data_IF_557954181094
#
_entry.id   IF_557954181094
#
_cell.length_a   1.000
_cell.length_b   1.000
_cell.length_c   1.000
_cell.angle_alpha   90.00
_cell.angle_beta   90.00
_cell.angle_gamma   90.00
#
_symmetry.space_group_name_H-M   'P 1'
#
loop_
_entity.id
_entity.type
_entity.pdbx_description
1 polymer ?
#
# COMPACT_ATOMS: atom_id res chain seq x y z
N UNK A 1 20.89 -16.11 14.45
CA UNK A 1 20.68 -16.97 13.34
C UNK A 1 19.35 -16.09 12.42
N UNK A 2 18.27 -16.35 13.41
CA UNK A 2 17.24 -15.33 13.39
C UNK A 2 17.26 -13.70 13.03
N UNK A 3 17.99 -13.00 13.32
CA UNK A 3 18.78 -11.53 13.05
C UNK A 3 17.83 -11.37 11.35
N UNK A 4 18.92 -12.30 10.72
CA UNK A 4 18.28 -11.75 8.76
C UNK A 4 16.45 -12.28 8.78
N UNK A 5 16.18 -11.12 8.61
CA UNK A 5 14.40 -11.25 8.12
C UNK A 5 14.45 -12.15 6.71
N UNK A 6 15.32 -12.07 5.72
CA UNK A 6 15.12 -12.71 4.49
C UNK A 6 15.57 -14.52 4.78
N UNK A 7 16.30 -14.72 5.97
CA UNK A 7 16.14 -15.83 6.71
C UNK A 7 15.45 -16.54 7.28
N UNK A 8 14.83 -15.80 8.09
CA UNK A 8 13.87 -16.14 8.77
C UNK A 8 12.40 -16.54 7.93
N UNK A 9 12.36 -15.74 6.74
CA UNK A 9 10.86 -15.85 5.56
C UNK A 9 11.74 -17.15 5.11
N UNK A 10 12.78 -17.31 4.25
CA UNK A 10 13.31 -18.56 3.73
C UNK A 10 12.89 -19.91 4.91
N UNK A 11 13.55 -20.21 5.74
CA UNK A 11 13.68 -20.92 6.93
C UNK A 11 12.34 -21.87 7.51
N UNK A 12 11.38 -19.90 8.06
CA UNK A 12 10.28 -21.04 8.04
C UNK A 12 8.97 -20.93 7.47
N UNK A 13 9.12 -20.09 6.47
CA UNK A 13 8.04 -20.55 4.66
C UNK A 13 8.42 -20.32 3.90
N UNK A 14 9.60 -21.67 3.37
CA UNK A 14 9.74 -22.26 2.08
C UNK A 14 9.26 -22.09 1.17
N UNK A 15 8.14 -22.26 0.88
CA UNK A 15 7.15 -22.85 0.50
C UNK A 15 6.24 -21.27 -0.18
N UNK A 16 6.21 -20.76 0.48
CA UNK A 16 5.84 -18.75 0.11
C UNK A 16 7.07 -18.28 -0.13
N UNK A 17 8.48 -18.59 0.19
CA UNK A 17 9.57 -17.58 -0.18
C UNK A 17 9.94 -18.65 -1.11
N UNK A 18 9.28 -19.34 -1.85
CA UNK A 18 10.37 -20.19 -2.91
C UNK A 18 11.33 -19.59 -3.99
N UNK A 19 11.26 -18.41 -4.23
CA UNK A 19 11.88 -17.60 -5.69
C UNK A 19 12.75 -16.99 -4.53
N UNK A 20 14.34 -16.94 -5.16
CA UNK A 20 15.49 -16.03 -4.76
C UNK A 20 14.86 -14.91 -4.16
N UNK A 21 15.09 -14.16 -3.42
CA UNK A 21 15.12 -12.43 -2.80
C UNK A 21 15.70 -12.08 -3.95
N UNK A 22 15.69 -10.68 -3.83
CA UNK A 22 16.64 -9.59 -4.51
C UNK A 22 17.32 -8.91 -3.38
N UNK A 23 18.32 -8.07 -3.37
CA UNK A 23 18.33 -7.01 -2.87
C UNK A 23 17.72 -5.52 -2.37
N UNK A 24 16.47 -5.81 -2.94
CA UNK A 24 15.78 -4.83 -2.29
C UNK A 24 14.86 -5.27 -1.81
N UNK A 25 14.58 -6.53 -1.29
CA UNK A 25 13.69 -7.39 0.03
C UNK A 25 14.42 -6.86 1.13
N UNK A 26 15.94 -6.72 0.87
CA UNK A 26 16.63 -6.62 1.94
C UNK A 26 16.15 -4.94 2.97
N UNK A 27 16.41 -4.40 1.81
CA UNK A 27 15.76 -2.56 1.92
C UNK A 27 14.44 -2.40 2.86
N UNK A 28 13.01 -3.37 1.80
CA UNK A 28 11.94 -3.60 2.45
C UNK A 28 12.06 -3.50 3.78
N UNK A 29 13.00 -4.83 4.19
CA UNK A 29 13.06 -5.25 5.51
C UNK A 29 13.32 -4.00 6.31
N UNK A 30 14.63 -3.27 6.05
CA UNK A 30 14.95 -2.25 6.62
C UNK A 30 14.16 -1.30 7.02
N UNK A 31 13.27 -0.69 5.82
CA UNK A 31 12.28 0.45 6.24
C UNK A 31 11.49 -0.10 7.42
N UNK A 32 10.74 -1.29 6.97
CA UNK A 32 9.73 -2.10 7.93
C UNK A 32 10.77 -2.43 9.43
N UNK A 33 11.77 -2.45 9.71
CA UNK A 33 12.52 -2.25 10.52
C UNK A 33 12.95 -0.93 11.59
N UNK A 34 13.10 0.12 10.58
CA UNK A 34 12.76 1.21 11.17
C UNK A 34 13.02 1.49 12.57
N UNK A 35 13.39 2.33 13.11
CA UNK A 35 12.98 2.79 14.19
C UNK A 35 12.16 3.72 14.46
N UNK A 36 11.92 4.46 13.21
CA UNK A 36 10.94 5.78 12.76
C UNK A 36 9.86 5.09 12.92
N UNK A 37 8.74 6.06 13.98
CA UNK A 37 7.65 5.84 14.32
C UNK A 37 6.99 5.73 12.99
N UNK A 38 6.74 6.28 11.55
CA UNK A 38 5.95 6.01 10.43
C UNK A 38 7.30 5.57 9.57
N UNK A 39 7.21 4.40 8.88
CA UNK A 39 7.56 3.90 7.69
C UNK A 39 6.84 3.72 6.28
N UNK A 40 7.23 3.63 4.84
CA UNK A 40 6.91 3.73 4.12
C UNK A 40 7.44 2.60 2.94
N UNK A 41 6.73 1.88 2.28
CA UNK A 41 7.27 1.06 1.51
C UNK A 41 6.61 1.29 0.19
N UNK A 42 6.51 1.97 -1.16
CA UNK A 42 6.02 2.12 -2.28
C UNK A 42 6.58 0.80 -3.00
N UNK A 43 5.92 -0.16 -3.68
CA UNK A 43 6.41 -1.58 -4.03
C UNK A 43 5.60 -1.35 -5.48
N UNK A 44 5.80 -1.96 -6.53
CA UNK A 44 4.74 -2.11 -7.55
C UNK A 44 4.06 -3.76 -7.34
N UNK A 45 3.36 -3.73 -7.86
CA UNK A 45 2.06 -5.01 -7.81
C UNK A 45 3.15 -6.18 -7.84
N UNK A 46 2.42 -7.74 -7.25
CA UNK A 46 3.37 -8.90 -7.61
C UNK A 46 4.59 -8.82 -7.13
N UNK A 47 5.94 -7.79 -6.52
CA UNK A 47 6.59 -7.54 -6.26
C UNK A 47 7.06 -8.42 -4.49
N UNK A 48 6.29 -9.62 -4.34
CA UNK A 48 6.45 -9.89 -2.84
C UNK A 48 6.19 -8.64 -1.55
N UNK A 49 5.91 -8.07 -1.76
CA UNK A 49 5.90 -6.83 -0.44
C UNK A 49 4.57 -7.19 0.51
N UNK A 50 3.55 -7.91 0.00
CA UNK A 50 2.53 -8.49 1.05
C UNK A 50 2.87 -9.58 1.46
N UNK A 51 3.55 -10.69 1.02
CA UNK A 51 4.28 -11.72 1.72
C UNK A 51 5.06 -10.92 2.49
N UNK A 52 5.94 -10.78 2.17
CA UNK A 52 7.31 -9.97 3.44
C UNK A 52 6.95 -9.40 4.42
N UNK A 53 6.12 -8.41 4.42
CA UNK A 53 5.46 -7.78 5.19
C UNK A 53 3.95 -8.94 6.22
N UNK A 54 3.69 -9.79 5.71
CA UNK A 54 2.96 -10.22 6.19
C UNK A 54 3.39 -12.15 7.37
N UNK A 55 4.02 -12.41 6.45
CA UNK A 55 4.85 -13.83 6.52
C UNK A 55 6.52 -13.76 7.01
N UNK A 56 6.69 -12.43 6.46
CA UNK A 56 8.11 -11.89 7.03
C UNK A 56 8.21 -11.21 8.40
N UNK A 57 7.39 -9.85 7.87
CA UNK A 57 7.34 -8.91 9.18
C UNK A 57 6.95 -9.14 10.15
N UNK A 58 5.50 -8.95 10.13
CA UNK A 58 4.48 -9.00 11.22
C UNK A 58 4.50 -10.66 11.79
N UNK A 59 4.92 -11.87 11.21
CA UNK A 59 5.04 -12.79 11.85
C UNK A 59 5.99 -13.09 12.81
N UNK A 60 7.97 -12.33 12.24
CA UNK A 60 8.66 -12.27 13.26
C UNK A 60 7.77 -11.72 14.24
N UNK A 61 7.30 -10.73 14.73
CA UNK A 61 6.83 -10.02 15.61
C UNK A 61 5.87 -10.96 16.80
N UNK A 62 5.57 -11.41 15.87
CA UNK A 62 4.86 -12.49 16.79
C UNK A 62 5.18 -14.08 17.68
N UNK A 63 6.14 -14.37 16.54
CA UNK A 63 7.17 -15.61 17.25
C UNK A 63 8.29 -14.86 18.09
N UNK A 64 9.15 -13.71 18.18
CA UNK A 64 9.44 -13.56 19.13
C UNK A 64 9.54 -12.44 20.12
N UNK A 65 7.83 -12.28 20.28
CA UNK A 65 7.74 -11.26 21.61
C UNK A 65 7.87 -9.74 21.18
N UNK A 66 7.50 -9.40 19.89
CA UNK A 66 7.86 -7.71 19.83
C UNK A 66 7.32 -6.93 20.04
N UNK A 67 5.73 -7.61 19.74
CA UNK A 67 4.96 -5.97 19.68
C UNK A 67 3.60 -6.74 21.14
N UNK A 68 3.55 -5.91 21.29
CA UNK A 68 1.79 -6.03 22.42
C UNK A 68 0.27 -6.32 21.25
N UNK A 69 0.58 -5.54 20.85
CA UNK A 69 -0.81 -5.64 19.85
C UNK A 69 0.01 -4.70 18.06
N UNK A 70 -0.81 -5.73 17.37
CA UNK A 70 -0.47 -5.89 15.87
C UNK A 70 -1.68 -5.37 15.14
N UNK A 71 -2.14 -4.26 14.43
CA UNK A 71 -3.54 -4.18 13.47
C UNK A 71 -2.75 -4.36 11.82
N UNK A 72 -3.48 -5.15 11.20
CA UNK A 72 -3.44 -5.28 10.37
C UNK A 72 -4.35 -4.38 9.48
N UNK A 73 -4.34 -3.97 8.64
CA UNK A 73 -5.40 -2.44 7.82
C UNK A 73 -4.92 -2.64 6.44
N UNK A 74 -6.14 -2.92 5.18
CA UNK A 74 -6.11 -3.53 3.95
C UNK A 74 -7.46 -2.52 3.36
N UNK A 75 -7.83 -2.36 2.68
CA UNK A 75 -8.41 -1.65 1.59
C UNK A 75 -10.05 -1.81 1.92
N UNK A 76 -9.85 -3.19 2.47
CA UNK A 76 -11.29 -3.64 3.00
C UNK A 76 -11.21 -4.57 4.16
N UNK A 77 -12.16 -4.73 5.11
CA UNK A 77 -12.51 -5.73 6.60
C UNK A 77 -12.30 -6.97 6.34
N UNK A 78 -12.96 -7.23 5.18
CA UNK A 78 -12.94 -8.75 4.57
C UNK A 78 -11.52 -9.08 4.04
N UNK A 79 -10.85 -8.25 3.48
CA UNK A 79 -9.49 -8.61 2.98
C UNK A 79 -8.50 -8.16 4.16
N UNK A 80 -8.51 -7.47 4.52
CA UNK A 80 -7.65 -7.69 6.34
C UNK A 80 -7.59 -8.87 7.16
N UNK A 81 -9.00 -9.47 7.06
CA UNK A 81 -9.57 -10.41 7.99
C UNK A 81 -9.12 -11.13 7.69
N UNK A 82 -8.64 -11.59 6.14
CA UNK A 82 -8.64 -12.49 4.86
C UNK A 82 -6.88 -12.85 5.26
N UNK A 83 -6.26 -11.70 5.31
CA UNK A 83 -4.88 -11.19 5.52
C UNK A 83 -4.31 -12.23 6.68
N UNK A 84 -4.97 -11.74 8.01
CA UNK A 84 -4.92 -12.03 9.41
C UNK A 84 -5.07 -13.65 9.72
N UNK A 85 -6.48 -14.22 9.12
CA UNK A 85 -6.58 -15.18 8.97
C UNK A 85 -5.38 -16.16 8.76
N UNK A 86 -4.81 -15.72 7.67
CA UNK A 86 -3.60 -16.48 6.86
C UNK A 86 -2.64 -16.73 7.53
N UNK A 87 -1.86 -15.60 8.16
CA UNK A 87 -0.97 -15.66 9.48
C UNK A 87 -1.55 -16.81 10.49
N UNK A 88 -2.55 -16.87 10.66
CA UNK A 88 -3.02 -17.80 12.15
C UNK A 88 -3.15 -19.13 11.87
N UNK A 89 -3.66 -19.43 10.26
CA UNK A 89 -3.26 -20.56 9.61
C UNK A 89 -2.16 -21.18 9.26
N UNK A 90 -1.22 -19.76 8.99
CA UNK A 90 0.09 -20.15 8.67
C UNK A 90 1.20 -20.80 10.04
N UNK A 91 0.54 -20.00 11.33
CA UNK A 91 1.20 -20.92 12.45
C UNK A 91 0.95 -22.43 12.63
N UNK A 92 -0.49 -22.28 12.71
CA UNK A 92 -1.80 -23.67 12.78
C UNK A 92 -0.91 -25.00 12.27
N UNK A 93 -0.35 -24.83 11.29
CA UNK A 93 -0.43 -25.62 10.41
C UNK A 93 0.98 -25.99 10.01
N UNK A 94 1.94 -25.20 10.35
CA UNK A 94 3.59 -25.06 9.66
C UNK A 94 4.27 -25.30 11.02
N UNK A 95 4.97 -26.96 10.82
CA UNK A 95 5.49 -27.83 11.40
C UNK A 95 6.94 -26.86 11.85
N UNK A 96 7.50 -26.22 11.59
CA UNK A 96 8.92 -25.15 11.64
C UNK A 96 8.30 -24.04 12.45
N UNK A 97 7.38 -23.70 12.49
CA UNK A 97 6.99 -23.05 13.74
C UNK A 97 6.62 -23.39 14.83
N UNK A 98 6.30 -24.57 14.88
CA UNK A 98 5.64 -25.26 16.02
C UNK A 98 6.93 -26.05 16.36
N UNK A 99 7.92 -25.98 16.02
CA UNK A 99 9.02 -26.76 16.17
C UNK A 99 9.96 -25.57 16.86
N UNK A 100 10.42 -24.23 15.88
CA UNK A 100 11.11 -23.87 17.01
C UNK A 100 10.48 -22.23 17.70
N UNK A 101 9.01 -22.40 18.08
CA UNK A 101 8.27 -21.70 18.79
C UNK A 101 7.04 -22.21 19.42
N UNK A 102 6.68 -23.46 19.69
CA UNK A 102 6.00 -23.97 20.43
C UNK A 102 4.76 -23.56 19.55
N UNK A 103 3.61 -24.09 20.80
CA UNK A 103 2.07 -23.85 19.72
C UNK A 103 1.92 -22.20 20.39
N UNK A 104 1.54 -21.35 18.92
CA UNK A 104 1.34 -19.87 19.45
C UNK A 104 0.15 -19.80 19.24
N UNK A 105 -1.01 -20.57 18.57
CA UNK A 105 -1.85 -20.51 18.99
C UNK A 105 -3.21 -21.27 19.28
N UNK A 106 -4.25 -21.06 20.32
CA UNK A 106 -4.84 -21.82 21.11
C UNK A 106 -6.68 -21.60 20.65
N UNK A 107 -7.24 -22.63 20.03
CA UNK A 107 -8.66 -22.09 19.41
C UNK A 107 -9.67 -21.71 20.65
N UNK A 108 -9.46 -21.78 22.13
CA UNK A 108 -9.58 -21.89 23.04
C UNK A 108 -9.94 -20.42 23.47
N UNK A 109 -9.26 -19.31 23.21
CA UNK A 109 -8.55 -18.45 23.48
C UNK A 109 -8.09 -17.40 22.19
N UNK A 110 -8.82 -17.92 21.28
CA UNK A 110 -8.27 -17.25 19.48
C UNK A 110 -9.23 -15.84 19.45
N UNK A 111 -10.45 -15.76 19.90
CA UNK A 111 -11.30 -14.68 19.04
C UNK A 111 -11.74 -14.37 20.59
N UNK A 112 -11.30 -12.44 20.88
CA UNK A 112 -11.80 -11.65 21.72
C UNK A 112 -13.41 -11.62 20.79
N UNK A 113 -13.77 -10.32 21.80
CA UNK A 113 -15.44 -9.98 21.02
C UNK A 113 -15.84 -8.95 20.02
N UNK A 114 -14.49 -8.45 19.58
CA UNK A 114 -14.28 -7.57 18.57
C UNK A 114 -13.61 -8.04 17.29
N UNK A 115 -13.41 -10.10 17.27
CA UNK A 115 -12.91 -10.03 15.77
C UNK A 115 -11.40 -10.74 16.07
N UNK A 116 -10.51 -9.80 17.24
CA UNK A 116 -9.05 -10.03 17.12
C UNK A 116 -8.57 -11.47 17.70
N UNK A 117 -7.37 -12.13 17.42
CA UNK A 117 -6.38 -13.06 17.53
C UNK A 117 -5.84 -12.69 18.65
N UNK A 118 -5.98 -13.25 20.14
CA UNK A 118 -4.70 -13.69 21.22
C UNK A 118 -4.29 -15.23 20.60
N UNK A 119 -2.68 -14.60 20.59
CA UNK A 119 -1.69 -15.38 20.41
C UNK A 119 -0.83 -16.20 21.90
N UNK A 120 -1.04 -17.18 22.20
CA UNK A 120 -0.10 -17.92 23.59
C UNK A 120 0.70 -16.92 24.42
N UNK A 121 1.45 -16.10 23.38
CA UNK A 121 2.61 -14.96 24.24
C UNK A 121 1.77 -14.13 24.49
N UNK A 122 0.36 -13.64 24.21
CA UNK A 122 -0.54 -12.57 24.78
C UNK A 122 -0.33 -11.39 23.79
N UNK A 123 0.77 -11.67 22.76
CA UNK A 123 0.34 -11.11 21.31
C UNK A 123 -1.12 -10.76 20.98
N UNK A 124 -1.76 -9.67 20.59
CA UNK A 124 -2.93 -9.35 20.07
C UNK A 124 -2.96 -9.06 18.37
N UNK A 125 -3.61 -9.61 17.54
CA UNK A 125 -3.69 -9.46 16.17
C UNK A 125 -5.53 -8.86 15.61
N UNK A 126 -5.43 -7.57 15.60
CA UNK A 126 -6.25 -6.97 15.24
C UNK A 126 -6.30 -7.22 13.26
N UNK A 127 -7.14 -6.95 12.74
CA UNK A 127 -7.41 -6.30 11.49
C UNK A 127 -8.64 -5.37 11.35
N UNK A 128 -8.62 -4.43 10.30
CA UNK A 128 -9.39 -3.01 9.98
C UNK A 128 -9.19 -2.99 8.58
N UNK A 129 -10.34 -2.75 8.21
CA UNK A 129 -10.62 -2.04 6.14
C UNK A 129 -10.16 -0.15 6.61
N UNK A 130 -9.95 0.07 5.69
CA UNK A 130 -9.26 1.45 5.30
C UNK A 130 -11.34 2.03 5.53
N UNK A 131 -11.05 3.67 6.08
CA UNK A 131 -12.21 3.93 6.69
C UNK A 131 -12.86 3.47 7.94
N UNK A 132 -12.40 2.85 8.74
CA UNK A 132 -12.70 2.29 10.36
C UNK A 132 -11.74 2.56 11.09
N UNK A 133 -13.02 2.59 12.04
CA UNK A 133 -12.18 3.24 13.40
C UNK A 133 -10.82 2.03 13.47
N UNK A 134 -9.92 2.45 14.54
CA UNK A 134 -8.89 1.28 14.53
C UNK A 134 -8.67 2.14 16.49
N UNK A 135 -9.97 1.56 17.35
CA UNK A 135 -9.87 1.69 18.41
C UNK A 135 -8.35 0.62 19.15
N UNK A 136 -8.37 0.74 20.16
CA UNK A 136 -7.71 0.04 20.89
C UNK A 136 -8.35 -0.74 21.58
N UNK A 137 -7.83 -2.55 21.42
CA UNK A 137 -8.24 -3.53 21.91
C UNK A 137 -8.94 -3.28 23.56
N UNK A 138 -10.19 -3.71 23.69
CA UNK A 138 -10.47 -3.87 25.19
C UNK A 138 -10.23 -5.22 25.74
N UNK A 139 -9.45 -5.11 26.99
CA UNK A 139 -8.59 -6.00 27.58
C UNK A 139 -9.08 -5.99 28.95
N UNK A 140 -9.70 -7.25 29.88
CA UNK A 140 -10.34 -7.04 31.08
C UNK A 140 -8.79 -7.73 31.33
N UNK A 141 -8.42 -6.61 32.39
CA UNK A 141 -7.15 -6.63 33.16
C UNK A 141 -7.67 -6.48 34.53
N UNK A 142 -7.47 -7.16 35.95
CA UNK A 142 -7.50 -6.98 37.19
C UNK A 142 -9.00 -6.52 37.34
N UNK A 143 -9.87 -6.91 37.05
CA UNK A 143 -11.31 -5.95 36.78
C UNK A 143 -11.61 -4.92 36.16
N UNK A 144 -10.64 -4.66 35.65
CA UNK A 144 -10.53 -2.84 35.08
C UNK A 144 -10.87 -3.09 33.50
N UNK A 145 -11.95 -2.86 33.09
CA UNK A 145 -11.85 -2.70 31.46
C UNK A 145 -10.34 -1.90 30.89
N UNK A 146 -9.16 -2.09 30.37
CA UNK A 146 -8.29 -1.26 29.65
C UNK A 146 -8.30 -1.10 28.22
N UNK A 147 -8.04 0.14 27.66
CA UNK A 147 -7.99 0.05 26.02
C UNK A 147 -6.44 -0.44 26.03
N UNK A 148 -6.11 -1.15 25.24
CA UNK A 148 -4.60 -1.45 25.03
C UNK A 148 -4.18 -0.73 23.75
N UNK A 149 -3.52 0.57 23.07
CA UNK A 149 -3.79 0.97 22.24
C UNK A 149 -2.73 0.46 21.37
N UNK A 150 -2.50 -0.13 20.02
CA UNK A 150 -1.73 -0.53 19.21
C UNK A 150 -0.32 -0.67 19.32
N UNK A 151 0.66 -1.17 19.32
CA UNK A 151 1.95 -1.14 19.44
C UNK A 151 2.21 -0.79 18.09
N UNK A 152 2.16 -1.62 17.12
CA UNK A 152 2.06 -1.59 15.56
C UNK A 152 1.17 -1.25 14.60
N UNK A 153 0.85 -0.42 13.64
CA UNK A 153 -0.27 -0.62 12.75
C UNK A 153 0.63 -0.94 11.04
N UNK A 154 -0.08 -2.21 10.96
CA UNK A 154 0.61 -2.14 9.11
C UNK A 154 -0.85 -1.98 8.27
N UNK A 155 -0.11 -0.66 7.48
CA UNK A 155 -1.60 -1.04 6.25
C UNK A 155 -0.67 -1.41 5.11
N UNK A 156 -1.54 -1.98 4.68
CA UNK A 156 -1.19 -2.77 3.18
C UNK A 156 -2.32 -2.60 2.49
N UNK A 157 -1.98 -1.83 1.45
CA UNK A 157 -2.54 -1.32 0.26
C UNK A 157 -3.91 -0.81 0.76
N UNK A 158 -4.05 0.26 1.07
CA UNK A 158 -5.77 0.89 1.69
C UNK A 158 -6.32 1.09 0.74
N UNK A 159 -5.86 1.30 -0.54
CA UNK A 159 -6.74 1.85 -1.58
C UNK A 159 -6.60 1.03 -2.69
N UNK A 160 -8.04 1.44 -3.60
CA UNK A 160 -7.86 0.85 -5.17
C UNK A 160 -7.84 1.88 -6.14
N UNK A 161 -7.77 0.75 -7.36
CA UNK A 161 -7.87 1.92 -8.82
C UNK A 161 -9.08 2.82 -8.64
N UNK A 162 -10.40 2.09 -8.07
CA UNK A 162 -11.72 2.33 -8.30
C UNK A 162 -11.75 3.74 -7.30
N UNK A 163 -11.56 3.21 -6.24
CA UNK A 163 -11.62 4.68 -5.07
C UNK A 163 -10.59 5.35 -5.16
N UNK A 164 -9.09 5.64 -5.71
CA UNK A 164 -8.91 6.55 -6.37
C UNK A 164 -9.14 7.76 -7.20
N UNK A 165 -9.97 7.32 -7.65
CA UNK A 165 -10.27 8.33 -8.82
C UNK A 165 -11.36 9.13 -8.08
N UNK A 166 -12.42 8.86 -7.30
CA UNK A 166 -12.88 10.24 -6.42
C UNK A 166 -11.73 10.86 -5.32
N UNK A 167 -11.94 12.14 -5.41
CA UNK A 167 -11.27 13.38 -4.55
C UNK A 167 -11.55 13.29 -3.43
N UNK A 168 -13.07 13.03 -3.14
CA UNK A 168 -13.74 12.88 -1.94
C UNK A 168 -13.31 11.82 -0.63
N UNK A 169 -13.25 10.18 -1.99
CA UNK A 169 -13.02 9.18 -1.61
C UNK A 169 -11.24 9.11 -0.93
N UNK A 170 -10.42 9.86 -1.69
CA UNK A 170 -8.75 10.10 -1.42
C UNK A 170 -8.45 11.06 -0.59
N UNK A 171 -9.40 12.14 0.16
CA UNK A 171 -9.34 12.96 1.10
C UNK A 171 -9.93 11.69 2.70
N UNK A 172 -11.11 11.45 2.04
CA UNK A 172 -11.41 9.95 3.69
C UNK A 172 -10.39 9.40 4.10
N UNK A 173 -9.86 8.64 2.82
CA UNK A 173 -8.65 7.64 3.00
C UNK A 173 -7.70 8.78 4.15
N UNK A 174 -7.36 9.96 3.46
CA UNK A 174 -6.02 10.62 4.18
C UNK A 174 -6.49 11.00 5.55
N UNK A 175 -7.81 11.18 5.50
CA UNK A 175 -8.29 11.85 7.37
C UNK A 175 -8.14 10.36 7.79
N UNK A 176 -9.00 9.82 7.47
CA UNK A 176 -8.82 8.05 8.57
C UNK A 176 -7.67 7.94 8.64
N UNK A 177 -6.54 8.02 7.44
CA UNK A 177 -5.32 7.71 8.12
C UNK A 177 -4.57 8.60 8.95
N UNK A 178 -4.87 9.42 9.42
CA UNK A 178 -4.15 10.80 10.21
C UNK A 178 -5.22 10.43 11.29
N UNK A 179 -6.13 10.41 11.14
CA UNK A 179 -6.86 10.32 12.73
C UNK A 179 -7.14 8.65 13.75
N UNK A 180 -7.66 8.09 12.89
CA UNK A 180 -7.48 6.57 13.08
C UNK A 180 -6.30 5.95 13.33
N UNK A 181 -5.55 6.09 11.79
CA UNK A 181 -4.33 5.24 11.98
C UNK A 181 -3.31 5.74 13.34
N UNK A 182 -2.71 6.84 12.71
CA UNK A 182 -1.80 7.77 13.11
C UNK A 182 -1.98 8.19 14.98
N UNK A 183 -3.06 8.82 15.45
CA UNK A 183 -3.97 9.16 16.68
C UNK A 183 -3.96 7.51 17.57
N UNK A 184 -4.06 6.63 16.95
CA UNK A 184 -4.80 5.40 17.74
C UNK A 184 -3.61 4.76 18.26
N UNK A 185 -2.52 5.19 17.83
CA UNK A 185 -1.35 4.29 17.90
C UNK A 185 -1.04 4.41 19.73
N UNK A 186 0.30 3.88 20.18
CA UNK A 186 0.43 4.07 21.26
C UNK A 186 1.40 4.71 21.64
N UNK A 187 1.06 6.27 23.08
CA UNK A 187 2.37 7.12 23.13
C UNK A 187 3.09 6.56 23.61
N UNK A 188 3.67 5.59 24.21
CA UNK A 188 4.26 4.68 25.20
C UNK A 188 3.87 3.43 25.23
N UNK A 189 4.21 2.46 25.41
CA UNK A 189 4.43 0.94 25.71
C UNK A 189 5.28 0.39 26.16
N UNK A 190 5.55 -0.24 27.05
CA UNK A 190 6.83 -1.33 27.44
C UNK A 190 7.23 -2.48 26.78
N UNK A 191 8.39 -2.71 26.02
CA UNK A 191 8.27 -3.54 25.24
C UNK A 191 8.62 -5.18 25.90
N UNK A 192 8.07 -6.07 26.20
CA UNK A 192 7.66 -6.96 27.03
C UNK A 192 9.26 -7.87 27.36
N UNK A 193 10.35 -8.07 25.57
CA UNK A 193 11.38 -8.56 26.01
C UNK A 193 12.42 -7.69 25.78
N UNK A 194 12.54 -6.70 25.82
CA UNK A 194 13.38 -5.73 25.98
C UNK A 194 13.19 -4.92 27.17
N UNK A 195 12.27 -4.82 28.06
CA UNK A 195 11.62 -3.73 29.41
C UNK A 195 12.42 -2.45 28.68
N UNK A 196 11.73 -2.24 27.53
CA UNK A 196 12.25 -0.91 27.00
C UNK A 196 11.28 -0.22 26.87
N UNK A 197 10.64 1.16 27.26
CA UNK A 197 9.66 1.92 26.87
C UNK A 197 9.75 2.77 25.78
N UNK A 198 8.83 1.59 24.70
CA UNK A 198 8.63 2.23 23.48
C UNK A 198 7.39 2.84 22.87
N UNK A 199 7.45 3.86 21.45
CA UNK A 199 6.48 4.07 21.05
C UNK A 199 6.06 3.59 19.73
N UNK A 200 4.54 3.57 19.94
CA UNK A 200 3.75 3.00 18.56
C UNK A 200 4.27 3.28 17.61
N UNK A 201 4.06 2.17 16.27
CA UNK A 201 4.03 2.30 14.47
C UNK A 201 4.01 2.14 14.06
N UNK A 202 3.58 2.77 12.26
CA UNK A 202 3.38 2.43 11.21
C UNK A 202 3.87 2.32 10.63
N UNK A 203 3.75 1.21 9.64
CA UNK A 203 4.35 0.33 8.85
C UNK A 203 3.94 0.31 7.39
N UNK A 204 3.60 1.46 6.75
CA UNK A 204 2.76 1.48 5.59
C UNK A 204 3.41 0.88 4.23
N UNK A 205 3.04 -0.76 3.71
CA UNK A 205 3.04 -0.60 2.24
C UNK A 205 2.10 -0.45 0.97
N UNK A 206 2.24 -0.17 -0.33
CA UNK A 206 1.54 0.49 -0.70
C UNK A 206 1.94 0.43 -2.25
N UNK A 207 1.20 0.49 -3.03
CA UNK A 207 1.15 1.02 -4.98
C UNK A 207 0.75 2.75 -4.99
N UNK A 208 1.59 2.85 -6.06
CA UNK A 208 1.49 4.50 -6.28
C UNK A 208 0.32 4.66 -7.84
N UNK A 209 -1.14 4.54 -7.10
CA UNK A 209 -1.94 4.58 -7.28
C UNK A 209 -2.78 5.68 -8.55
N UNK A 210 -2.52 7.05 -7.76
CA UNK A 210 -2.67 8.02 -8.54
C UNK A 210 -1.90 9.13 -7.79
N UNK A 211 -1.50 10.63 -8.72
CA UNK A 211 -0.31 11.66 -8.11
C UNK A 211 -1.14 12.22 -6.61
N UNK A 212 -1.80 12.08 -6.17
CA UNK A 212 -3.18 12.57 -5.01
C UNK A 212 -3.43 11.05 -4.28
N UNK A 213 -3.19 9.87 -4.63
CA UNK A 213 -3.44 8.79 -3.98
C UNK A 213 -2.77 8.80 -2.61
N UNK A 214 -3.16 8.52 -1.09
CA UNK A 214 -2.73 8.30 0.12
C UNK A 214 -1.01 8.12 0.21
N UNK A 215 -1.06 6.65 -0.51
CA UNK A 215 0.70 6.32 -0.97
C UNK A 215 1.36 7.70 -1.44
N UNK A 216 0.95 8.49 -2.20
CA UNK A 216 1.41 9.48 -2.86
C UNK A 216 1.67 10.51 -1.74
N UNK A 217 0.94 11.01 -1.12
CA UNK A 217 0.80 12.05 -0.40
C UNK A 217 1.34 11.85 0.98
N UNK A 218 1.63 10.61 1.60
CA UNK A 218 2.64 10.35 2.68
C UNK A 218 4.21 9.94 2.10
N UNK A 219 4.28 10.00 0.68
CA UNK A 219 5.77 9.55 -0.27
C UNK A 219 5.90 11.35 0.37
N UNK A 220 4.98 12.39 -0.09
CA UNK A 220 5.42 13.82 0.21
C UNK A 220 5.66 13.78 1.69
N UNK A 221 5.33 13.29 2.77
CA UNK A 221 5.35 13.62 4.49
C UNK A 221 6.73 13.14 4.87
N UNK A 222 7.52 14.52 5.25
CA UNK A 222 8.92 14.29 5.78
C UNK A 222 8.78 13.42 7.27
N UNK A 223 7.29 13.38 7.76
CA UNK A 223 7.66 12.16 9.05
C UNK A 223 7.74 10.96 8.62
N UNK A 224 8.03 10.36 7.48
CA UNK A 224 8.17 8.63 6.83
C UNK A 224 9.40 8.87 7.06
N UNK A 225 9.73 7.53 7.11
CA UNK A 225 11.28 7.16 7.00
C UNK A 225 11.06 5.99 5.59
N UNK A 226 10.97 6.33 4.80
CA UNK A 226 10.47 6.08 2.55
C UNK A 226 11.20 5.66 2.08
N UNK A 227 10.93 4.28 1.40
CA UNK A 227 11.72 4.00 -0.20
C UNK A 227 10.50 4.01 -0.96
N UNK A 228 10.93 3.96 -2.33
CA UNK A 228 10.13 3.55 -2.90
C UNK A 228 10.86 2.41 -4.31
N UNK A 229 10.37 1.67 -5.00
CA UNK A 229 10.86 0.54 -6.13
C UNK A 229 10.29 0.57 -7.22
N UNK A 230 10.99 0.20 -8.37
CA UNK A 230 9.87 0.30 -9.69
C UNK A 230 11.02 -1.51 -10.55
N UNK A 231 10.40 -1.90 -11.24
CA UNK A 231 10.72 -3.09 -12.11
C UNK A 231 11.91 -2.97 -12.85
N UNK A 232 12.26 -2.11 -13.20
CA UNK A 232 13.20 -1.51 -13.99
C UNK A 232 13.98 -0.53 -13.13
N UNK A 233 15.37 -0.74 -12.66
CA UNK A 233 15.70 0.03 -12.35
C UNK A 233 17.19 0.97 -12.86
N UNK A 234 17.67 1.66 -13.00
CA UNK A 234 19.06 2.45 -13.40
C UNK A 234 20.37 2.09 -12.39
N UNK A 235 21.91 1.89 -12.51
CA UNK A 235 22.29 1.93 -11.70
C UNK A 235 22.56 2.61 -10.25
N UNK A 236 21.60 3.53 -10.31
CA UNK A 236 22.02 4.36 -9.10
C UNK A 236 20.54 3.74 -8.18
N UNK A 237 19.95 2.62 -8.91
CA UNK A 237 18.78 2.44 -8.20
C UNK A 237 17.00 2.95 -8.26
N UNK A 238 17.33 3.85 -9.26
CA UNK A 238 15.99 4.78 -9.86
C UNK A 238 15.47 4.14 -10.86
N UNK A 239 14.12 4.25 -10.30
CA UNK A 239 13.17 4.02 -11.77
C UNK A 239 13.75 4.47 -12.91
N UNK A 240 13.81 3.11 -13.81
CA UNK A 240 14.09 3.50 -15.47
C UNK A 240 13.73 2.51 -16.71
N UNK A 241 12.35 2.12 -17.13
CA UNK A 241 11.86 1.82 -17.77
C UNK A 241 12.32 2.31 -18.80
N UNK A 242 13.50 2.86 -19.73
CA UNK A 242 14.15 2.60 -20.90
C UNK A 242 15.24 1.83 -20.77
N UNK A 243 16.25 2.35 -20.32
CA UNK A 243 17.18 1.76 -20.21
C UNK A 243 17.91 1.05 -18.53
N UNK A 244 16.65 0.68 -17.57
CA UNK A 244 16.83 0.53 -16.21
C UNK A 244 17.09 -1.66 -16.51
N UNK A 245 17.45 -1.93 -15.31
CA UNK A 245 17.32 -3.46 -15.42
C UNK A 245 16.57 -4.30 -13.84
N UNK A 246 15.84 -5.28 -14.10
CA UNK A 246 15.51 -5.94 -13.33
C UNK A 246 16.01 -5.54 -11.75
N UNK A 247 15.15 -5.03 -11.25
CA UNK A 247 15.70 -5.54 -9.42
C UNK A 247 15.54 -6.87 -8.92
N UNK A 248 14.23 -7.96 -9.70
CA UNK A 248 14.20 -8.75 -9.36
C UNK A 248 14.45 -10.16 -10.73
N UNK A 249 15.50 -10.03 -11.28
CA UNK A 249 15.61 -10.87 -12.47
C UNK A 249 14.84 -12.56 -12.22
N UNK A 250 14.94 -12.64 -10.79
CA UNK A 250 14.24 -14.44 -10.91
C UNK A 250 13.19 -14.23 -10.72
N UNK A 251 12.55 -13.43 -10.67
CA UNK A 251 11.08 -13.34 -10.58
C UNK A 251 10.36 -12.70 -12.26
N UNK A 252 10.89 -11.70 -12.13
CA UNK A 252 10.40 -10.66 -13.60
C UNK A 252 12.22 -10.72 -14.16
N UNK A 253 12.96 -11.54 -15.26
CA UNK A 253 13.61 -11.36 -15.81
C UNK A 253 13.88 -10.01 -16.75
N UNK A 254 14.56 -9.28 -16.68
CA UNK A 254 14.76 -7.97 -17.56
C UNK A 254 14.06 -7.47 -19.00
N UNK A 255 14.19 -9.55 -19.75
CA UNK A 255 14.01 -9.14 -21.16
C UNK A 255 12.51 -9.26 -21.51
N UNK A 256 11.75 -9.69 -20.60
CA UNK A 256 10.21 -10.22 -20.14
C UNK A 256 9.76 -8.91 -19.88
N UNK A 257 10.18 -8.11 -18.95
CA UNK A 257 9.98 -6.86 -18.69
C UNK A 257 9.66 -5.87 -19.67
N UNK A 258 10.65 -5.47 -20.87
CA UNK A 258 10.49 -5.19 -21.95
C UNK A 258 9.51 -5.84 -23.07
N UNK A 259 9.70 -6.61 -23.18
CA UNK A 259 8.09 -7.60 -23.38
C UNK A 259 7.34 -7.10 -23.57
N UNK A 260 7.14 -7.16 -21.57
CA UNK A 260 5.67 -6.71 -21.41
C UNK A 260 5.38 -5.49 -21.46
N UNK A 261 6.67 -4.52 -21.45
CA UNK A 261 6.26 -2.72 -21.88
C UNK A 261 6.16 -2.65 -23.29
N UNK A 262 6.55 -3.39 -24.54
CA UNK A 262 6.21 -2.75 -25.84
C UNK A 262 5.06 -3.23 -26.22
N UNK A 263 4.59 -4.50 -25.56
CA UNK A 263 3.14 -4.78 -25.96
C UNK A 263 1.83 -4.33 -25.06
N UNK A 264 2.53 -3.79 -23.73
CA UNK A 264 1.47 -2.63 -23.05
C UNK A 264 1.28 -1.43 -24.30
N UNK A 265 2.26 -0.83 -25.09
CA UNK A 265 2.90 0.36 -25.93
C UNK A 265 2.07 0.31 -27.05
N UNK A 266 2.17 -0.58 -27.75
CA UNK A 266 1.26 -0.92 -28.83
C UNK A 266 0.54 -1.18 -28.75
N UNK A 267 -0.79 -1.69 -27.68
CA UNK A 267 -1.68 -1.80 -26.91
C UNK A 267 -2.43 -0.34 -26.60
N UNK A 268 -1.95 0.59 -26.33
CA UNK A 268 -2.17 1.68 -25.80
C UNK A 268 -2.23 1.76 -24.18
N UNK A 269 -1.55 1.24 -23.62
CA UNK A 269 -2.12 0.39 -22.43
C UNK A 269 -0.90 0.87 -21.44
N UNK A 270 0.46 1.99 -22.23
CA UNK A 270 1.43 2.07 -21.06
C UNK A 270 1.42 2.83 -20.18
N UNK A 271 0.45 3.39 -19.94
CA UNK A 271 0.16 4.06 -18.18
C UNK A 271 -0.20 2.94 -17.18
N UNK A 272 -0.86 1.89 -17.67
CA UNK A 272 -1.25 1.06 -16.79
C UNK A 272 0.40 -0.46 -16.69
N UNK A 273 0.71 -0.33 -17.35
CA UNK A 273 2.22 -0.93 -17.29
C UNK A 273 2.88 -0.65 -16.13
N UNK A 274 3.11 1.25 -16.91
CA UNK A 274 4.06 2.03 -15.45
C UNK A 274 3.33 2.10 -14.54
N UNK A 275 2.03 1.90 -14.07
CA UNK A 275 1.57 1.94 -13.07
C UNK A 275 1.96 0.46 -12.12
N UNK A 276 1.62 -0.95 -12.34
CA UNK A 276 1.70 -1.72 -11.87
C UNK A 276 3.03 -2.37 -12.34
N UNK A 277 4.52 -1.77 -13.10
CA UNK A 277 5.47 -2.42 -12.89
C UNK A 277 6.37 -1.26 -12.01
N UNK A 278 6.29 -0.08 -12.64
CA UNK A 278 7.46 1.21 -12.04
C UNK A 278 6.88 1.58 -10.87
N UNK A 279 5.90 1.15 -10.34
CA UNK A 279 5.15 2.60 -9.32
C UNK A 279 5.43 3.71 -9.78
N UNK A 280 4.76 4.54 -11.14
CA UNK A 280 4.57 5.34 -11.61
C UNK A 280 2.92 5.57 -11.80
N UNK A 281 2.32 6.58 -10.57
CA UNK A 281 0.81 6.92 -10.73
C UNK A 281 0.37 7.41 -12.18
N UNK A 282 -0.96 6.79 -12.83
CA UNK A 282 -1.31 7.46 -14.13
C UNK A 282 -1.64 8.75 -13.52
N UNK A 283 -1.21 9.47 -14.51
CA UNK A 283 -1.81 10.86 -14.54
C UNK A 283 -2.87 10.86 -15.69
N UNK A 284 -4.64 11.42 -14.98
CA UNK A 284 -5.36 11.61 -15.81
C UNK A 284 -5.61 11.99 -17.14
N UNK A 285 -4.52 11.93 -17.73
CA UNK A 285 -3.78 12.68 -19.27
C UNK A 285 -4.60 11.84 -19.85
N UNK A 286 -4.99 10.64 -19.71
CA UNK A 286 -5.80 9.69 -19.93
C UNK A 286 -7.30 10.25 -20.08
N UNK A 287 -7.07 11.62 -19.61
CA UNK A 287 -8.68 12.50 -20.56
C UNK A 287 -9.01 12.39 -21.76
N UNK A 288 -9.95 11.65 -21.97
CA UNK A 288 -10.90 11.41 -23.62
C UNK A 288 -10.72 12.45 -23.62
N UNK A 289 -10.88 14.08 -23.13
CA UNK A 289 -11.52 15.48 -23.00
C UNK A 289 -10.18 15.64 -22.40
N UNK A 290 -9.43 16.98 -22.71
CA UNK A 290 -8.84 17.88 -21.95
C UNK A 290 -9.57 19.12 -22.54
N UNK A 291 -9.78 19.88 -21.05
CA UNK A 291 -10.96 21.34 -21.69
C UNK A 291 -9.77 22.08 -22.14
N UNK A 292 -8.62 22.18 -22.08
CA UNK A 292 -7.51 22.99 -23.23
C UNK A 292 -7.70 23.20 -24.61
N UNK A 293 -7.64 21.39 -24.65
CA UNK A 293 -7.83 20.87 -26.04
C UNK A 293 -9.19 21.78 -26.83
N UNK A 294 -10.33 22.26 -25.96
CA UNK A 294 -11.17 23.12 -26.37
C UNK A 294 -10.30 24.02 -27.15
N UNK A 295 -9.87 23.98 -28.40
CA UNK A 295 -9.92 24.94 -29.63
C UNK A 295 -11.08 25.81 -29.78
N UNK A 296 -11.24 27.02 -29.06
CA UNK A 296 -12.04 28.50 -29.45
C UNK A 296 -11.53 28.58 -30.88
N UNK A 297 -12.75 28.09 -32.04
CA UNK A 297 -12.39 28.87 -33.30
C UNK A 297 -12.70 30.30 -33.31
N UNK A 298 -11.83 31.57 -32.70
CA UNK A 298 -11.57 32.42 -33.02
C UNK A 298 -10.78 33.00 -34.10
N UNK A 299 -10.44 31.75 -34.55
CA UNK A 299 -9.55 32.18 -35.92
C UNK A 299 -9.89 32.31 -37.37
N UNK A 300 -10.27 33.51 -37.69
CA UNK A 300 -10.73 33.79 -39.03
C UNK A 300 -12.30 34.29 -39.07
N UNK A 301 -12.62 35.42 -39.14
CA UNK A 301 -13.88 36.19 -39.07
C UNK A 301 -15.45 35.67 -38.78
N UNK A 302 -15.05 34.12 -38.36
CA UNK A 302 -16.39 33.56 -38.15
C UNK A 302 -16.36 33.77 -36.60
N UNK A 303 -17.94 34.67 -36.19
CA UNK A 303 -18.71 35.02 -34.67
C UNK A 303 -20.18 34.27 -34.62
N UNK A 304 -20.00 33.92 -33.45
CA UNK A 304 -21.54 33.33 -33.00
C UNK A 304 -22.60 34.77 -32.83
N UNK A 305 -23.35 35.26 -33.62
CA UNK A 305 -24.35 36.46 -33.29
C UNK A 305 -26.19 35.79 -33.07
N UNK A 306 -26.73 36.60 -31.66
CA UNK A 306 -27.94 36.54 -31.91
C UNK A 306 -28.85 37.11 -33.04
N UNK A 307 -29.58 35.99 -33.73
CA UNK A 307 -30.47 36.29 -34.41
C UNK A 307 -32.01 36.12 -34.14
N UNK A 308 -32.93 37.11 -33.82
CA UNK A 308 -34.32 36.96 -32.99
C UNK A 308 -34.11 36.16 -31.77
N UNK A 309 -33.30 36.11 -31.10
CA UNK A 309 -32.96 35.77 -29.64
C UNK A 309 -32.10 34.25 -29.53
N UNK A 310 -32.23 33.43 -30.84
CA UNK A 310 -31.59 31.94 -31.07
C UNK A 310 -29.96 32.70 -31.47
N UNK A 311 -29.03 31.61 -30.96
CA UNK A 311 -27.70 32.07 -31.37
C UNK A 311 -27.15 31.57 -32.38
N UNK A 312 -26.73 32.21 -33.83
CA UNK A 312 -26.95 31.41 -34.88
C UNK A 312 -25.01 31.52 -35.39
N UNK A 313 -24.34 30.91 -36.05
CA UNK A 313 -22.97 30.63 -36.98
C UNK A 313 -23.22 31.48 -37.34
N UNK A 314 -22.10 32.68 -38.14
CA UNK A 314 -21.86 33.47 -39.38
C UNK A 314 -20.60 33.21 -39.88
N UNK A 315 -20.70 32.35 -41.01
CA UNK A 315 -19.02 32.51 -41.52
C UNK A 315 -18.89 33.64 -42.75
N UNK A 316 -17.84 34.11 -42.66
CA UNK A 316 -17.09 35.59 -43.37
C UNK A 316 -17.27 35.10 -45.29
N UNK A 317 -17.69 33.58 -45.43
CA UNK A 317 -17.67 33.70 -46.94
C UNK A 317 -19.33 34.01 -47.22
N UNK A 318 -20.50 34.31 -46.65
CA UNK A 318 -21.73 34.59 -46.64
C UNK A 318 -22.30 36.08 -46.61
N UNK A 319 -21.21 37.07 -46.86
CA UNK A 319 -21.78 38.12 -46.58
C UNK A 319 -21.86 39.00 -47.94
N UNK A 320 -21.71 38.15 -49.06
CA UNK A 320 -21.66 38.13 -50.42
C UNK A 320 -22.83 37.80 -51.74
N UNK A 321 -24.23 38.26 -50.92
CA UNK A 321 -25.15 38.61 -52.34
C UNK A 321 -25.79 39.67 -51.99
N UNK A 322 -25.22 40.51 -52.84
CA UNK A 322 -26.35 41.89 -53.29
C UNK A 322 -27.63 41.01 -53.61
N UNK A 323 -28.62 41.89 -53.33
CA UNK A 323 -29.90 41.87 -53.36
C UNK A 323 -30.17 42.87 -54.96
N UNK A 324 -30.72 42.60 -56.03
CA UNK A 324 -30.62 43.44 -57.22
C UNK A 324 -32.00 43.86 -56.67
#
# INVERSE_FOLDING_TARGET
>A
MWEDDLYFCKEINPKIFFVNFSKTHRKIFNVLNSQYPLALVLAPRKTGKTPCTKFGYILKRICFDLESYIIYASESQDEAKKHAQHIIKNIEDNERLHHYFGKLVDRRRLVTRQGECQFTNGIFLGHKGALQQSRGTQEMGEGSLTVSPPSLIVVDDPQSNKNVKSETLREDTSNWFEEEVIYSLAKKWLHPKTNRIDRGKVRFIGTSLHPDCLAERKWRDQRFYKVRYAALINKNGNPDHINGKSYWESMFPTEELYAERDAAEAAGTLSSWLQERQNIPRILSDQKFNPNDIMNWDVGGNRFEMYEGEPVFIQEEDIGVSLV
#
